data_IF_604383470660
#
_entry.id   IF_604383470660
#
_cell.length_a   1.000
_cell.length_b   1.000
_cell.length_c   1.000
_cell.angle_alpha   90.00
_cell.angle_beta   90.00
_cell.angle_gamma   90.00
#
_symmetry.space_group_name_H-M   'P 1'
#
loop_
_entity.id
_entity.type
_entity.pdbx_description
1 polymer ?
#
# COMPACT_ATOMS: atom_id res chain seq x y z
N UNK A 1 -31.01 11.78 -17.14
CA UNK A 1 -31.49 13.02 -16.16
C UNK A 1 -30.05 13.47 -15.75
N UNK A 2 -29.87 14.58 -16.00
CA UNK A 2 -28.94 15.45 -16.07
C UNK A 2 -27.66 15.38 -15.23
N UNK A 3 -26.42 15.26 -15.50
CA UNK A 3 -25.25 15.12 -14.11
C UNK A 3 -25.11 16.51 -13.47
N UNK A 4 -25.44 17.75 -14.44
CA UNK A 4 -25.33 19.14 -14.09
C UNK A 4 -26.03 19.49 -12.89
N UNK A 5 -27.38 18.64 -13.23
CA UNK A 5 -28.97 19.57 -12.50
C UNK A 5 -28.62 19.15 -10.90
N UNK A 6 -28.60 18.04 -10.73
CA UNK A 6 -27.52 17.19 -9.37
C UNK A 6 -26.44 18.10 -8.90
N UNK A 7 -25.38 18.27 -9.45
CA UNK A 7 -24.41 19.24 -9.23
C UNK A 7 -24.96 20.23 -8.54
N UNK A 8 -25.84 21.19 -9.36
CA UNK A 8 -26.42 22.35 -8.86
C UNK A 8 -26.99 22.36 -7.89
N UNK A 9 -28.19 21.19 -7.43
CA UNK A 9 -29.24 20.98 -6.15
C UNK A 9 -28.15 21.02 -5.36
N UNK A 10 -26.80 19.78 -5.15
CA UNK A 10 -25.80 20.02 -4.03
C UNK A 10 -24.93 21.44 -3.71
N UNK A 11 -24.91 21.83 -4.71
CA UNK A 11 -24.25 23.32 -4.37
C UNK A 11 -24.92 24.09 -3.99
N UNK A 12 -26.44 24.54 -4.09
CA UNK A 12 -27.68 24.95 -3.58
C UNK A 12 -27.79 24.76 -2.02
N UNK A 13 -27.46 23.70 -1.79
CA UNK A 13 -27.64 22.94 -0.14
C UNK A 13 -26.60 23.13 0.73
N UNK A 14 -25.26 23.72 0.30
CA UNK A 14 -24.14 24.02 0.73
C UNK A 14 -24.18 25.67 1.68
N UNK A 15 -25.33 26.29 1.73
CA UNK A 15 -25.35 27.90 1.90
C UNK A 15 -25.81 27.84 3.76
N UNK A 16 -26.67 26.63 4.14
CA UNK A 16 -27.01 26.71 5.43
C UNK A 16 -26.29 25.85 6.59
N UNK A 17 -25.12 26.14 6.48
CA UNK A 17 -24.69 25.61 8.13
C UNK A 17 -23.78 24.25 8.22
N UNK A 18 -21.91 24.35 8.64
CA UNK A 18 -21.93 22.97 9.62
C UNK A 18 -21.57 21.21 8.87
N UNK A 19 -22.44 21.18 8.04
CA UNK A 19 -21.92 20.21 7.51
C UNK A 19 -21.39 19.75 6.38
N UNK A 20 -20.98 20.87 5.51
CA UNK A 20 -20.51 21.07 4.54
C UNK A 20 -19.31 20.13 4.15
N UNK A 21 -18.17 20.50 5.21
CA UNK A 21 -17.12 19.96 5.10
C UNK A 21 -17.16 18.31 4.98
N UNK A 22 -18.19 17.79 6.10
CA UNK A 22 -17.84 16.19 6.01
C UNK A 22 -18.90 15.38 4.79
N UNK A 23 -19.37 16.38 4.33
CA UNK A 23 -20.42 16.34 2.94
C UNK A 23 -19.55 16.04 1.75
N UNK A 24 -18.70 17.10 1.65
CA UNK A 24 -17.37 17.20 0.73
C UNK A 24 -16.36 16.08 1.09
N UNK A 25 -15.85 16.08 2.21
CA UNK A 25 -15.34 15.03 2.44
C UNK A 25 -15.48 13.50 2.20
N UNK A 26 -17.24 12.95 2.52
CA UNK A 26 -17.39 11.90 2.31
C UNK A 26 -17.78 11.81 0.24
N UNK A 27 -17.78 12.99 -0.17
CA UNK A 27 -18.14 12.90 -1.46
C UNK A 27 -16.82 12.35 -2.34
N UNK A 28 -15.93 13.06 -2.00
CA UNK A 28 -14.52 12.95 -2.01
C UNK A 28 -14.23 11.85 -2.36
N UNK A 29 -14.59 11.09 -1.09
CA UNK A 29 -14.05 9.60 -0.74
C UNK A 29 -14.94 8.60 -1.73
N UNK A 30 -16.43 8.85 -1.68
CA UNK A 30 -17.24 8.24 -2.36
C UNK A 30 -16.55 8.28 -4.38
N UNK A 31 -15.92 9.23 -4.53
CA UNK A 31 -15.19 9.65 -5.62
C UNK A 31 -14.29 8.58 -5.96
N UNK A 32 -12.85 8.30 -4.94
CA UNK A 32 -12.15 7.66 -4.93
C UNK A 32 -12.34 6.59 -4.85
N UNK A 33 -13.39 5.84 -3.55
CA UNK A 33 -13.88 4.53 -3.78
C UNK A 33 -14.15 3.77 -5.52
N UNK A 34 -15.21 4.85 -5.70
CA UNK A 34 -15.76 4.72 -7.17
C UNK A 34 -14.48 4.51 -8.19
N UNK A 35 -13.09 5.42 -8.34
CA UNK A 35 -12.28 5.19 -9.02
C UNK A 35 -11.33 4.06 -8.93
N UNK A 36 -11.07 3.56 -7.48
CA UNK A 36 -10.26 2.22 -6.98
C UNK A 36 -11.50 1.36 -7.59
N UNK A 37 -12.66 0.83 -7.80
CA UNK A 37 -13.70 0.12 -8.21
C UNK A 37 -13.42 -0.12 -9.65
N UNK A 38 -13.39 1.00 -10.57
CA UNK A 38 -13.45 1.34 -11.69
C UNK A 38 -11.98 0.49 -12.55
N UNK A 39 -10.98 0.79 -11.57
CA UNK A 39 -9.26 0.54 -11.92
C UNK A 39 -9.28 -0.95 -11.44
N UNK A 40 -9.63 -1.53 -10.58
CA UNK A 40 -9.84 -2.99 -10.07
C UNK A 40 -10.44 -3.48 -11.23
N UNK A 41 -11.55 -3.40 -11.91
CA UNK A 41 -12.02 -4.32 -12.80
C UNK A 41 -11.60 -4.09 -13.95
N UNK A 42 -10.91 -2.98 -14.54
CA UNK A 42 -10.30 -3.24 -16.12
C UNK A 42 -9.10 -4.02 -15.74
N UNK A 43 -8.23 -3.96 -15.01
CA UNK A 43 -7.30 -4.50 -14.90
C UNK A 43 -7.70 -6.22 -14.51
N UNK A 44 -8.28 -6.59 -13.79
CA UNK A 44 -8.86 -8.29 -13.46
C UNK A 44 -8.84 -8.76 -14.80
N UNK A 45 -9.59 -8.24 -15.50
CA UNK A 45 -10.62 -8.54 -17.10
C UNK A 45 -9.22 -8.94 -17.87
N UNK A 46 -8.02 -8.79 -17.56
CA UNK A 46 -6.75 -9.05 -18.40
C UNK A 46 -6.14 -10.05 -18.04
N UNK A 47 -5.69 -10.82 -16.71
CA UNK A 47 -5.15 -11.79 -16.36
C UNK A 47 -5.84 -12.89 -16.45
N UNK A 48 -5.13 -14.20 -17.25
CA UNK A 48 -6.18 -15.66 -17.15
C UNK A 48 -5.37 -16.33 -16.14
N UNK A 49 -6.14 -17.54 -15.82
CA UNK A 49 -6.06 -18.76 -14.66
C UNK A 49 -4.55 -18.85 -15.04
N UNK A 50 -3.69 -19.00 -16.00
CA UNK A 50 -2.17 -19.20 -16.02
C UNK A 50 -1.46 -18.34 -15.47
N UNK A 51 -1.81 -16.89 -15.78
CA UNK A 51 -1.00 -15.93 -15.01
C UNK A 51 -1.05 -15.88 -13.77
N UNK A 52 -2.41 -16.07 -13.00
CA UNK A 52 -2.69 -16.70 -12.10
C UNK A 52 -1.99 -17.75 -11.27
N UNK A 53 -2.00 -18.55 -11.35
CA UNK A 53 -0.94 -20.19 -11.09
C UNK A 53 0.15 -19.65 -11.13
N UNK A 54 0.59 -18.91 -12.16
CA UNK A 54 2.38 -18.14 -12.11
C UNK A 54 3.10 -17.60 -11.45
N UNK A 55 2.06 -16.85 -11.07
CA UNK A 55 1.68 -15.33 -9.90
C UNK A 55 1.97 -16.02 -8.54
N UNK A 56 0.84 -17.50 -8.16
CA UNK A 56 1.14 -18.18 -7.00
C UNK A 56 2.23 -18.69 -6.50
N UNK A 57 2.80 -18.99 -8.01
CA UNK A 57 4.21 -19.97 -7.72
C UNK A 57 5.00 -19.07 -7.69
N UNK A 58 5.66 -18.28 -8.18
CA UNK A 58 6.51 -17.10 -8.48
C UNK A 58 6.64 -16.22 -7.26
N UNK A 59 5.42 -16.28 -6.56
CA UNK A 59 5.66 -15.66 -5.16
C UNK A 59 5.58 -16.04 -3.93
N UNK A 60 5.68 -17.76 -3.87
CA UNK A 60 6.11 -18.80 -3.14
C UNK A 60 7.73 -18.88 -3.05
N UNK A 61 8.35 -19.51 -4.83
CA UNK A 61 9.47 -19.41 -4.48
C UNK A 61 10.20 -18.34 -6.00
N UNK A 62 10.56 -17.14 -6.12
CA UNK A 62 10.96 -16.25 -7.01
C UNK A 62 12.18 -16.22 -7.26
N UNK A 63 12.82 -17.80 -7.06
CA UNK A 63 14.41 -18.39 -7.15
C UNK A 63 14.25 -19.18 -8.51
N UNK A 64 12.72 -20.22 -8.73
CA UNK A 64 12.47 -20.84 -9.31
C UNK A 64 13.00 -20.95 -11.10
N UNK A 65 13.45 -21.54 -11.36
CA UNK A 65 13.70 -21.75 -12.88
C UNK A 65 12.87 -21.66 -13.58
N UNK A 66 13.02 -21.02 -14.64
CA UNK A 66 11.56 -21.65 -15.89
C UNK A 66 11.99 -22.71 -16.11
N UNK A 67 12.77 -23.33 -16.90
CA UNK A 67 12.46 -24.98 -17.00
C UNK A 67 12.14 -26.15 -15.45
N UNK A 68 12.41 -25.34 -14.69
CA UNK A 68 11.67 -26.10 -13.59
C UNK A 68 10.21 -25.93 -13.12
N UNK A 69 9.75 -24.77 -13.66
CA UNK A 69 8.73 -23.75 -12.77
C UNK A 69 8.10 -24.56 -14.35
N UNK A 70 8.31 -24.93 -15.40
CA UNK A 70 7.76 -25.68 -17.07
C UNK A 70 7.02 -26.91 -16.66
N UNK A 71 7.81 -27.80 -15.71
CA UNK A 71 8.21 -29.03 -15.24
C UNK A 71 7.09 -29.05 -13.87
N UNK A 72 6.95 -28.06 -13.19
CA UNK A 72 6.00 -28.60 -11.98
C UNK A 72 4.39 -27.97 -12.89
N UNK A 73 4.13 -26.89 -13.39
CA UNK A 73 2.86 -26.61 -14.33
C UNK A 73 2.32 -27.23 -15.19
N UNK A 74 3.44 -27.95 -15.80
CA UNK A 74 3.24 -28.71 -16.95
C UNK A 74 3.18 -27.82 -18.36
N UNK A 75 3.36 -26.70 -18.23
CA UNK A 75 3.54 -25.63 -19.41
C UNK A 75 4.58 -25.45 -19.71
N UNK A 76 5.03 -25.33 -21.38
CA UNK A 76 5.70 -25.08 -22.07
C UNK A 76 6.83 -23.94 -21.96
N UNK A 77 7.86 -24.34 -21.19
CA UNK A 77 9.09 -23.39 -20.91
C UNK A 77 9.02 -21.46 -21.67
N UNK A 78 8.64 -21.52 -23.37
CA UNK A 78 8.57 -20.57 -23.68
C UNK A 78 7.60 -19.52 -23.87
N UNK A 79 6.67 -20.41 -22.95
CA UNK A 79 4.78 -19.66 -22.97
C UNK A 79 5.35 -19.13 -21.36
N UNK A 80 6.02 -19.62 -20.58
CA UNK A 80 5.91 -19.52 -19.33
C UNK A 80 7.22 -17.89 -19.50
N UNK A 81 7.96 -17.95 -20.38
CA UNK A 81 8.67 -16.96 -19.69
C UNK A 81 8.46 -16.09 -20.99
N UNK A 82 7.59 -16.23 -22.05
CA UNK A 82 6.42 -14.89 -22.50
C UNK A 82 6.03 -14.09 -21.75
N UNK A 83 4.87 -15.41 -20.91
CA UNK A 83 3.88 -14.80 -19.98
C UNK A 83 4.74 -13.86 -18.61
N UNK A 84 6.30 -14.38 -18.20
CA UNK A 84 6.87 -13.66 -16.81
C UNK A 84 7.04 -12.22 -17.75
N UNK A 85 7.36 -11.95 -18.67
CA UNK A 85 7.75 -11.08 -19.02
C UNK A 85 7.12 -10.48 -19.38
N UNK A 86 5.95 -10.28 -19.86
CA UNK A 86 4.68 -9.97 -20.11
C UNK A 86 4.56 -8.93 -19.30
N UNK A 87 4.39 -10.31 -17.64
CA UNK A 87 3.78 -9.36 -16.52
C UNK A 87 4.90 -8.25 -15.98
N UNK A 88 5.59 -8.37 -16.00
CA UNK A 88 6.81 -7.45 -15.55
C UNK A 88 6.93 -6.34 -16.44
N UNK A 89 6.54 -6.52 -17.79
CA UNK A 89 6.52 -5.07 -18.34
C UNK A 89 4.98 -4.58 -18.45
N UNK A 90 4.02 -4.67 -17.79
CA UNK A 90 2.83 -4.36 -17.01
C UNK A 90 2.89 -3.48 -15.77
N UNK A 91 4.11 -4.01 -15.15
CA UNK A 91 4.54 -3.70 -14.14
C UNK A 91 3.14 -4.50 -13.15
N UNK A 92 2.67 -5.49 -13.59
CA UNK A 92 2.25 -6.96 -12.56
C UNK A 92 2.84 -7.35 -11.46
N UNK A 93 4.19 -7.98 -12.02
CA UNK A 93 5.44 -8.26 -11.81
C UNK A 93 6.45 -6.84 -11.37
N UNK A 94 6.16 -6.41 -9.76
CA UNK A 94 6.95 -5.00 -9.78
C UNK A 94 8.60 -5.60 -9.54
N UNK A 95 8.42 -6.90 -9.10
CA UNK A 95 10.62 -6.82 -8.79
C UNK A 95 10.19 -8.40 -8.41
N UNK A 96 11.93 -9.20 -8.22
CA UNK A 96 12.24 -10.43 -7.60
C UNK A 96 13.14 -9.68 -6.16
N UNK A 97 12.65 -10.36 -5.64
CA UNK A 97 13.54 -9.99 -4.26
C UNK A 97 13.44 -11.16 -3.00
N UNK A 98 14.06 -10.65 -2.59
CA UNK A 98 14.34 -11.76 -0.95
C UNK A 98 13.78 -11.49 0.26
N UNK A 99 13.34 -12.27 0.75
CA UNK A 99 12.80 -12.18 2.46
C UNK A 99 13.88 -12.27 3.35
N UNK A 100 14.32 -11.31 4.42
CA UNK A 100 15.55 -11.84 5.23
C UNK A 100 15.26 -11.61 6.38
N UNK A 101 15.40 -12.32 7.28
CA UNK A 101 15.47 -12.39 8.51
C UNK A 101 16.40 -11.32 9.58
N UNK A 102 15.27 -10.10 9.40
CA UNK A 102 15.77 -8.93 9.44
C UNK A 102 16.76 -8.58 11.15
N UNK A 103 16.00 -9.64 12.22
CA UNK A 103 16.23 -9.70 13.24
C UNK A 103 18.02 -10.32 13.61
N UNK A 104 18.37 -11.13 12.82
CA UNK A 104 19.40 -11.49 12.26
C UNK A 104 20.46 -10.61 11.76
N UNK A 105 19.96 -8.80 11.51
CA UNK A 105 20.48 -7.91 11.31
C UNK A 105 20.37 -6.79 11.87
N UNK A 106 19.93 -7.48 12.99
CA UNK A 106 20.08 -6.17 13.96
C UNK A 106 18.71 -4.96 14.26
N UNK A 107 17.90 -5.71 13.75
CA UNK A 107 16.74 -5.04 13.65
C UNK A 107 15.57 -5.60 14.88
N UNK A 108 15.92 -5.22 16.30
CA UNK A 108 14.95 -5.34 17.00
C UNK A 108 13.72 -5.23 17.61
N UNK A 109 13.44 -4.19 16.89
CA UNK A 109 12.05 -3.32 17.10
C UNK A 109 11.20 -3.43 15.61
N UNK A 110 10.16 -3.64 15.79
CA UNK A 110 9.50 -2.84 14.37
C UNK A 110 7.96 -2.53 15.26
N UNK A 111 7.77 -1.24 14.16
CA UNK A 111 6.47 -0.01 14.96
C UNK A 111 6.03 0.49 13.92
N UNK A 112 4.03 0.35 14.00
CA UNK A 112 3.89 0.98 13.18
C UNK A 112 3.15 2.22 13.67
N UNK A 113 3.29 3.62 12.85
CA UNK A 113 2.60 4.89 13.48
C UNK A 113 2.46 5.60 13.13
N UNK A 114 0.79 5.82 13.58
CA UNK A 114 -0.21 6.26 13.25
C UNK A 114 0.14 7.82 13.41
N UNK A 115 -0.20 8.98 12.28
CA UNK A 115 0.17 10.28 12.02
C UNK A 115 -1.19 11.15 11.26
N UNK A 116 -1.15 11.82 12.84
CA UNK A 116 -2.00 13.17 11.80
C UNK A 116 -1.12 14.40 11.53
N UNK A 117 -1.67 15.21 10.44
CA UNK A 117 -0.87 16.24 9.90
C UNK A 117 -1.31 17.07 9.29
N UNK A 118 -0.93 18.40 9.08
CA UNK A 118 -1.55 19.32 8.28
C UNK A 118 -1.75 19.05 6.55
N UNK A 119 -3.00 19.25 6.44
CA UNK A 119 -3.60 18.66 5.24
C UNK A 119 -2.48 19.56 3.84
N UNK A 120 -2.21 21.05 4.33
CA UNK A 120 -1.50 21.50 3.35
C UNK A 120 0.04 21.05 2.99
N UNK A 121 0.66 20.45 4.19
CA UNK A 121 2.10 20.37 4.05
C UNK A 121 2.26 18.88 3.64
N UNK A 122 1.14 17.75 2.85
CA UNK A 122 1.16 16.74 2.67
C UNK A 122 2.73 16.32 1.90
N UNK A 123 2.90 16.99 0.95
CA UNK A 123 4.35 16.82 -0.56
C UNK A 123 5.51 16.83 0.81
N UNK A 124 5.32 18.00 1.94
CA UNK A 124 6.78 18.30 2.63
C UNK A 124 6.77 17.35 3.23
N UNK A 125 6.07 16.91 4.10
CA UNK A 125 5.78 15.77 4.95
C UNK A 125 6.01 14.33 4.45
N UNK A 126 5.86 13.88 3.42
CA UNK A 126 6.35 12.74 2.50
C UNK A 126 7.52 12.72 2.45
N UNK A 127 7.94 13.81 1.91
CA UNK A 127 9.66 14.05 1.29
C UNK A 127 10.39 14.14 2.50
N UNK A 128 10.00 14.52 3.68
CA UNK A 128 10.77 14.02 4.77
C UNK A 128 10.99 13.31 5.75
N UNK A 129 9.55 12.05 5.82
CA UNK A 129 9.54 10.44 5.87
C UNK A 129 10.37 10.23 4.87
N UNK A 130 10.36 10.19 3.73
CA UNK A 130 11.15 9.17 2.87
C UNK A 130 12.79 9.97 3.19
N UNK A 131 13.05 10.71 3.74
CA UNK A 131 14.70 10.56 4.16
C UNK A 131 15.03 9.75 5.27
N UNK A 132 14.22 9.35 6.17
CA UNK A 132 14.18 8.58 7.53
C UNK A 132 14.72 7.21 6.82
N UNK A 133 16.10 7.04 6.81
CA UNK A 133 16.41 5.21 6.96
C UNK A 133 15.37 4.27 7.44
N UNK A 134 15.07 4.43 8.92
CA UNK A 134 14.10 3.86 9.34
C UNK A 134 12.91 3.63 8.76
N UNK A 135 12.39 4.36 7.90
CA UNK A 135 11.29 4.20 7.51
C UNK A 135 11.17 3.37 5.77
N UNK A 136 10.11 2.13 6.59
CA UNK A 136 10.20 1.42 5.54
C UNK A 136 8.81 1.17 5.21
N UNK A 137 7.97 1.79 4.83
CA UNK A 137 6.77 2.20 4.31
C UNK A 137 5.92 3.28 4.98
N UNK A 138 5.13 4.18 4.05
CA UNK A 138 3.86 5.09 4.64
C UNK A 138 2.88 4.69 3.58
N UNK A 139 1.74 4.44 4.46
CA UNK A 139 0.35 4.58 3.65
C UNK A 139 -0.62 5.92 3.65
N UNK A 140 -1.24 6.41 2.82
CA UNK A 140 -2.23 7.32 3.20
C UNK A 140 -3.45 6.35 3.61
N UNK A 141 -4.14 6.91 4.66
CA UNK A 141 -5.19 5.81 5.38
C UNK A 141 -6.61 6.67 5.56
N UNK A 142 -7.33 5.91 5.64
CA UNK A 142 -9.00 6.37 5.87
C UNK A 142 -9.16 6.13 7.39
N UNK A 143 -9.21 6.83 8.30
CA UNK A 143 -9.56 6.17 9.69
C UNK A 143 -9.47 7.82 10.82
N UNK A 144 -8.74 7.33 11.71
CA UNK A 144 -8.36 8.27 13.05
C UNK A 144 -6.81 8.78 12.64
N UNK A 145 -6.34 7.95 11.76
CA UNK A 145 -4.70 8.89 11.13
C UNK A 145 -5.01 9.14 9.94
N UNK A 146 -4.18 10.51 9.26
CA UNK A 146 -3.75 10.68 7.95
C UNK A 146 -3.15 9.41 7.44
N UNK A 147 -1.97 9.15 7.80
CA UNK A 147 -1.03 8.08 7.73
C UNK A 147 -0.85 7.26 8.64
N UNK A 148 -0.25 6.37 7.95
CA UNK A 148 0.76 5.24 8.76
C UNK A 148 2.17 4.76 8.34
N UNK A 149 2.61 4.74 9.06
CA UNK A 149 4.31 4.75 8.91
C UNK A 149 4.56 3.58 9.84
N UNK A 150 5.41 2.28 8.81
CA UNK A 150 5.98 1.60 9.13
C UNK A 150 7.39 1.93 9.48
N UNK A 151 8.13 1.32 11.04
CA UNK A 151 9.27 1.75 11.22
C UNK A 151 10.29 0.51 11.57
N UNK A 152 11.28 0.29 10.98
CA UNK A 152 12.56 -0.56 11.73
C UNK A 152 13.42 0.03 12.69
N UNK A 153 13.49 -0.32 13.87
CA UNK A 153 14.50 0.38 14.92
C UNK A 153 15.47 -0.86 15.83
N UNK A 154 16.76 -0.49 15.83
CA UNK A 154 17.27 -1.66 16.73
C UNK A 154 17.29 -1.96 17.80
N UNK A 155 16.41 -1.53 18.78
CA UNK A 155 15.73 -1.15 20.09
C UNK A 155 14.84 -0.38 20.46
N UNK A 156 14.32 -0.58 21.61
CA UNK A 156 12.98 0.57 22.01
C UNK A 156 13.36 1.96 22.28
N UNK A 157 14.88 2.16 22.75
CA UNK A 157 15.25 3.85 22.48
C UNK A 157 15.77 4.04 21.44
N UNK A 158 16.10 3.67 20.66
CA UNK A 158 16.35 3.97 18.95
C UNK A 158 14.71 4.22 18.45
N UNK A 159 13.74 3.36 18.99
CA UNK A 159 12.32 3.74 18.30
C UNK A 159 12.18 4.95 18.77
N UNK A 160 11.84 5.23 19.88
CA UNK A 160 11.64 6.80 20.88
C UNK A 160 12.34 7.93 19.94
N UNK A 161 13.94 7.57 19.97
CA UNK A 161 14.56 9.01 19.19
C UNK A 161 13.64 8.81 17.97
N UNK A 162 13.79 8.22 16.99
CA UNK A 162 13.23 8.06 15.65
C UNK A 162 11.59 8.99 15.91
N UNK A 163 10.67 8.42 16.57
CA UNK A 163 9.24 8.93 16.88
C UNK A 163 9.54 10.77 17.42
N UNK A 164 10.35 10.98 17.96
CA UNK A 164 10.41 12.04 19.08
C UNK A 164 11.08 13.05 17.90
N UNK A 165 12.25 12.46 17.92
CA UNK A 165 13.19 13.45 16.91
C UNK A 165 13.57 14.05 15.63
N UNK A 166 12.68 12.49 14.59
CA UNK A 166 12.83 12.71 13.44
C UNK A 166 11.51 12.84 12.64
N UNK A 167 10.44 11.98 13.73
CA UNK A 167 9.37 11.83 13.00
C UNK A 167 8.76 13.25 13.39
N UNK A 168 8.56 13.70 14.72
CA UNK A 168 7.91 14.29 15.74
C UNK A 168 8.32 15.71 15.38
N UNK A 169 9.45 16.28 14.84
CA UNK A 169 9.87 17.45 14.66
C UNK A 169 9.67 17.91 13.08
N UNK A 170 9.31 17.14 12.40
CA UNK A 170 8.59 17.54 10.69
C UNK A 170 7.50 18.65 11.33
N UNK A 171 7.85 19.29 10.46
CA UNK A 171 6.66 20.32 10.35
C UNK A 171 5.41 20.41 9.73
N UNK A 172 3.71 20.50 10.55
CA UNK A 172 3.02 19.74 9.75
C UNK A 172 2.62 18.78 10.52
N UNK A 173 3.17 17.78 11.49
CA UNK A 173 2.62 16.80 12.10
C UNK A 173 2.15 17.28 13.12
N UNK A 174 1.17 16.94 13.72
CA UNK A 174 0.36 17.15 14.26
C UNK A 174 0.06 16.52 15.78
N UNK A 175 -0.04 14.88 15.86
CA UNK A 175 0.06 14.30 16.38
C UNK A 175 0.47 12.62 16.29
N UNK A 176 1.41 11.86 17.08
CA UNK A 176 1.49 10.74 16.45
C UNK A 176 1.07 9.53 17.75
N UNK A 177 0.76 8.07 17.12
CA UNK A 177 0.69 7.17 17.95
C UNK A 177 1.76 5.67 17.78
N UNK A 178 1.92 5.07 18.15
CA UNK A 178 2.73 4.19 17.92
C UNK A 178 2.72 2.71 18.54
N UNK A 179 2.40 1.94 17.71
CA UNK A 179 1.95 0.38 17.73
C UNK A 179 3.66 -0.37 17.65
N UNK A 180 3.76 -0.53 18.78
CA UNK A 180 5.13 -2.24 18.45
C UNK A 180 4.29 -3.28 18.38
N UNK A 181 5.25 -4.17 17.40
CA UNK A 181 4.84 -4.64 16.77
C UNK A 181 5.54 -6.04 17.75
N UNK A 182 4.67 -6.87 18.79
CA UNK A 182 4.79 -7.58 19.56
C UNK A 182 5.25 -9.22 18.91
N UNK A 183 4.27 -9.37 17.91
CA UNK A 183 4.25 -10.83 17.07
C UNK A 183 3.69 -10.81 15.73
N UNK A 184 4.16 -11.06 14.69
CA UNK A 184 3.48 -11.01 13.57
C UNK A 184 3.39 -12.42 12.47
N UNK A 185 2.28 -12.88 12.85
CA UNK A 185 2.18 -13.80 11.54
C UNK A 185 1.77 -13.99 10.14
N UNK A 186 2.88 -14.12 8.93
CA UNK A 186 2.40 -14.38 7.66
C UNK A 186 1.32 -15.31 6.99
N UNK A 187 0.74 -14.85 6.09
CA UNK A 187 -0.29 -15.65 5.39
C UNK A 187 0.40 -15.77 3.82
N UNK A 188 0.82 -16.87 3.24
CA UNK A 188 0.93 -17.09 1.74
C UNK A 188 0.19 -16.00 1.31
N UNK A 189 0.49 -15.50 0.70
CA UNK A 189 -0.68 -14.73 -0.92
C UNK A 189 -1.47 -15.35 -1.59
N UNK A 190 -2.33 -15.43 -1.48
CA UNK A 190 -3.82 -16.22 -2.38
C UNK A 190 -4.23 -15.47 -3.13
N UNK A 191 -3.19 -15.24 -4.43
CA UNK A 191 -4.23 -14.67 -6.02
C UNK A 191 -5.52 -15.88 -6.46
N UNK A 192 -6.72 -14.89 -5.75
CA UNK A 192 -7.75 -15.59 -6.41
C UNK A 192 -7.86 -15.62 -7.73
N UNK A 193 -7.83 -17.23 -8.18
CA UNK A 193 -8.18 -17.86 -8.75
C UNK A 193 -9.66 -17.97 -9.19
N UNK A 194 -10.25 -17.41 -10.10
CA UNK A 194 -12.23 -17.77 -10.63
C UNK A 194 -12.09 -19.48 -10.44
N UNK A 195 -12.68 -20.06 -9.67
CA UNK A 195 -13.50 -20.74 -9.42
C UNK A 195 -14.43 -21.23 -10.28
#
# INVERSE_FOLDING_TARGET
MDKKENLQKIVNFSKNGGATLYIIQLLAFKLTFINIKSGISETLHKLDDLDLKLLYELTRDGSISVPNLSKKMGINASVLYSRIKRLTKKNIIKKFTVVVDEAQLGIGVKATIGINRDPKLKDAIHKQLLQTPEIVSISEVTGRFDIMVGVHAENLEKLHNIVIDKIGKIEGIQSTETFVELQKTDKEPSYLVSK
#
